data_IF_726793519584
#
_entry.id   IF_726793519584
#
_cell.length_a   1.000
_cell.length_b   1.000
_cell.length_c   1.000
_cell.angle_alpha   90.00
_cell.angle_beta   90.00
_cell.angle_gamma   90.00
#
_symmetry.space_group_name_H-M   'P 1'
#
loop_
_entity.id
_entity.type
_entity.pdbx_description
1 polymer ?
#
# COMPACT_ATOMS: atom_id res chain seq x y z
N UNK A 1 16.87 -2.25 2.83
CA UNK A 1 17.50 -2.29 1.61
C UNK A 1 16.74 -2.52 0.69
N UNK A 2 16.50 -1.67 -0.47
CA UNK A 2 15.32 -1.48 -1.41
C UNK A 2 15.95 -2.88 -2.61
N UNK A 3 14.98 -4.17 -2.46
CA UNK A 3 15.45 -5.05 -2.99
C UNK A 3 14.56 -4.97 -4.15
N UNK A 4 14.75 -4.56 -5.74
CA UNK A 4 14.06 -4.44 -6.76
C UNK A 4 12.67 -5.44 -6.50
N UNK A 5 11.66 -4.61 -7.11
CA UNK A 5 10.43 -4.82 -6.64
C UNK A 5 9.64 -5.19 -7.78
N UNK A 6 9.65 -4.20 -9.18
CA UNK A 6 9.09 -4.77 -10.27
C UNK A 6 9.97 -3.90 -11.47
N UNK A 7 9.81 -5.10 -12.50
CA UNK A 7 10.76 -4.93 -13.61
C UNK A 7 9.65 -5.05 -14.90
N UNK A 8 9.53 -4.08 -15.90
CA UNK A 8 8.65 -3.57 -17.01
C UNK A 8 9.42 -3.79 -18.45
N UNK A 9 8.95 -4.87 -19.26
CA UNK A 9 9.80 -4.83 -20.39
C UNK A 9 9.11 -3.85 -21.49
N UNK A 10 10.11 -3.32 -22.05
CA UNK A 10 9.26 -2.74 -23.95
C UNK A 10 9.66 -3.33 -24.71
N UNK A 11 9.33 -4.09 -25.58
CA UNK A 11 9.51 -4.58 -26.98
C UNK A 11 8.63 -4.65 -27.88
N UNK A 12 9.38 -5.02 -29.16
CA UNK A 12 8.48 -5.13 -30.28
C UNK A 12 7.77 -6.51 -30.12
N UNK A 13 8.27 -7.05 -30.10
CA UNK A 13 7.35 -8.33 -30.10
C UNK A 13 7.03 -9.23 -28.77
N UNK A 14 6.15 -8.69 -27.91
CA UNK A 14 5.56 -9.17 -26.71
C UNK A 14 5.80 -10.43 -26.66
N UNK A 15 5.11 -11.67 -27.37
CA UNK A 15 4.96 -13.06 -27.34
C UNK A 15 5.89 -13.72 -26.99
N UNK A 16 7.20 -13.62 -28.06
CA UNK A 16 8.62 -13.60 -27.62
C UNK A 16 8.73 -13.52 -26.00
N UNK A 17 8.73 -12.25 -25.87
CA UNK A 17 9.42 -11.75 -24.55
C UNK A 17 8.57 -11.97 -23.21
N UNK A 18 7.05 -12.48 -23.55
CA UNK A 18 6.25 -13.01 -22.29
C UNK A 18 6.14 -14.63 -22.16
N UNK A 19 6.92 -15.66 -23.17
CA UNK A 19 6.88 -17.02 -22.57
C UNK A 19 8.13 -16.92 -21.51
N UNK A 20 9.39 -16.69 -21.90
CA UNK A 20 10.77 -16.60 -20.76
C UNK A 20 10.12 -15.52 -19.40
N UNK A 21 9.42 -14.41 -19.80
CA UNK A 21 8.71 -13.82 -17.98
C UNK A 21 8.05 -14.58 -17.45
N UNK A 22 7.60 -15.54 -17.94
CA UNK A 22 6.13 -16.33 -16.98
C UNK A 22 7.01 -16.88 -15.85
N UNK A 23 8.48 -17.20 -15.72
CA UNK A 23 8.93 -17.64 -15.18
C UNK A 23 9.25 -16.94 -13.47
N UNK A 24 9.18 -15.43 -14.20
CA UNK A 24 10.23 -14.64 -13.35
C UNK A 24 8.80 -13.52 -12.44
N UNK A 25 8.82 -14.24 -11.30
CA UNK A 25 7.92 -12.89 -10.58
C UNK A 25 7.95 -11.51 -10.54
N UNK A 26 9.25 -11.33 -10.65
CA UNK A 26 9.32 -9.73 -10.35
C UNK A 26 8.84 -9.12 -11.73
N UNK A 27 8.64 -9.81 -12.99
CA UNK A 27 8.44 -8.92 -14.52
C UNK A 27 6.91 -8.78 -14.08
N UNK A 28 6.87 -7.28 -14.27
CA UNK A 28 5.02 -6.91 -13.57
C UNK A 28 4.65 -6.93 -15.18
N UNK A 29 5.05 -6.75 -16.42
CA UNK A 29 4.62 -6.29 -17.72
C UNK A 29 5.54 -5.98 -18.92
N UNK A 30 5.35 -6.93 -20.06
CA UNK A 30 5.66 -6.82 -20.89
C UNK A 30 4.72 -6.00 -22.02
N UNK A 31 5.21 -4.99 -22.67
CA UNK A 31 4.70 -4.03 -23.34
C UNK A 31 5.19 -3.42 -24.71
N UNK A 32 4.13 -3.19 -25.43
CA UNK A 32 4.63 -2.94 -27.04
C UNK A 32 4.98 -1.30 -27.02
N UNK A 33 3.80 -0.66 -26.47
CA UNK A 33 3.86 0.65 -26.13
C UNK A 33 4.71 1.17 -24.97
N UNK A 34 5.30 2.34 -25.54
CA UNK A 34 5.72 2.94 -24.02
C UNK A 34 4.60 3.72 -23.20
N UNK A 35 3.59 4.16 -23.86
CA UNK A 35 2.42 4.64 -23.31
C UNK A 35 1.80 4.03 -21.98
N UNK A 36 1.92 2.43 -22.10
CA UNK A 36 1.33 1.63 -21.49
C UNK A 36 2.49 1.16 -20.41
N UNK A 37 3.82 1.55 -20.51
CA UNK A 37 4.62 1.33 -19.72
C UNK A 37 4.97 2.73 -18.66
N UNK A 38 4.30 3.68 -18.98
CA UNK A 38 4.41 4.77 -18.50
C UNK A 38 3.39 4.90 -17.52
N UNK A 39 1.70 4.00 -17.77
CA UNK A 39 0.85 4.15 -17.20
C UNK A 39 0.93 3.08 -16.16
N UNK A 40 1.32 2.07 -16.42
CA UNK A 40 2.14 0.66 -15.75
C UNK A 40 2.95 1.19 -14.44
N UNK A 41 3.62 1.80 -14.50
CA UNK A 41 4.67 2.99 -13.25
C UNK A 41 3.69 3.85 -12.59
N UNK A 42 2.97 4.48 -13.43
CA UNK A 42 2.31 5.66 -12.79
C UNK A 42 1.52 4.68 -11.79
N UNK A 43 0.49 4.04 -12.04
CA UNK A 43 -0.11 3.14 -11.49
C UNK A 43 0.77 2.04 -10.49
N UNK A 44 1.67 1.88 -10.38
CA UNK A 44 2.31 1.10 -9.25
C UNK A 44 2.62 2.25 -7.78
N UNK A 45 3.13 3.66 -8.64
CA UNK A 45 3.72 4.65 -7.55
C UNK A 45 2.79 4.71 -6.65
N UNK A 46 1.47 5.27 -7.46
CA UNK A 46 0.13 5.32 -7.01
C UNK A 46 -0.30 4.20 -6.08
N UNK A 47 -0.51 3.06 -5.98
CA UNK A 47 -0.56 1.75 -4.74
C UNK A 47 0.94 1.80 -4.26
N UNK A 48 1.85 1.84 -4.13
CA UNK A 48 3.04 2.71 -3.07
C UNK A 48 2.23 3.24 -2.18
N UNK A 49 2.53 4.97 -3.03
CA UNK A 49 1.56 6.19 -1.98
C UNK A 49 0.13 5.55 -1.50
N UNK A 50 -0.71 4.81 -1.87
CA UNK A 50 -2.14 4.20 -1.12
C UNK A 50 -1.60 3.07 0.13
N UNK A 51 -0.77 2.66 -0.05
CA UNK A 51 -0.09 1.33 0.86
C UNK A 51 0.50 2.32 2.13
N UNK A 52 0.70 3.65 1.88
CA UNK A 52 1.54 4.68 2.60
C UNK A 52 0.20 5.18 3.20
N UNK A 53 -0.57 4.84 4.35
CA UNK A 53 -1.26 5.88 4.74
C UNK A 53 -1.39 7.08 4.61
N UNK A 54 -2.13 7.96 4.41
CA UNK A 54 -1.99 9.18 4.20
C UNK A 54 -1.97 9.59 5.59
N UNK A 55 -1.82 10.02 5.81
CA UNK A 55 -1.49 10.64 7.58
C UNK A 55 -1.69 12.04 7.04
N UNK A 56 -2.80 12.57 7.03
CA UNK A 56 -3.31 14.44 7.23
C UNK A 56 -3.36 15.03 8.73
N UNK A 57 -2.65 15.67 8.87
CA UNK A 57 -2.19 16.43 10.22
C UNK A 57 -3.05 17.61 9.88
N UNK A 58 -4.51 17.19 10.74
CA UNK A 58 -5.32 18.81 11.05
C UNK A 58 -4.41 19.87 11.45
N UNK A 59 -3.76 21.15 11.02
CA UNK A 59 -3.64 22.01 11.14
C UNK A 59 -3.70 22.69 11.94
N UNK A 60 -3.39 23.82 13.36
CA UNK A 60 -4.16 24.35 14.11
C UNK A 60 -5.11 25.27 13.43
N UNK A 61 -4.89 26.15 12.11
CA UNK A 61 -5.35 26.89 11.24
C UNK A 61 -6.90 26.01 10.92
N UNK A 62 -6.56 24.64 10.47
CA UNK A 62 -8.19 23.85 10.47
C UNK A 62 -8.85 23.94 11.55
N UNK A 63 -8.27 24.00 12.59
CA UNK A 63 -8.87 23.42 14.11
C UNK A 63 -9.95 24.99 14.40
N UNK A 64 -9.57 26.06 13.99
CA UNK A 64 -10.40 27.26 14.05
C UNK A 64 -11.03 27.49 13.11
N UNK A 65 -10.97 26.42 11.83
CA UNK A 65 -12.04 27.17 11.12
C UNK A 65 -13.24 25.95 10.88
N UNK A 66 -12.91 24.87 11.62
CA UNK A 66 -13.43 23.90 11.95
C UNK A 66 -14.84 24.78 13.35
N UNK A 67 -15.79 25.41 13.34
CA UNK A 67 -16.67 25.65 14.98
C UNK A 67 -17.15 24.58 15.09
N UNK A 68 -16.74 23.66 14.56
CA UNK A 68 -17.30 22.02 15.44
C UNK A 68 -16.80 20.97 15.29
N UNK A 69 -15.84 20.91 16.51
CA UNK A 69 -15.04 19.70 16.75
C UNK A 69 -15.83 18.17 17.01
N UNK A 70 -17.06 18.39 16.98
CA UNK A 70 -18.06 17.51 16.94
C UNK A 70 -18.33 16.72 15.13
N UNK A 71 -17.83 17.44 14.46
CA UNK A 71 -18.00 17.02 13.02
C UNK A 71 -16.35 15.80 12.27
N UNK A 72 -15.79 16.06 13.70
CA UNK A 72 -14.90 14.60 13.46
C UNK A 72 -15.55 13.86 13.03
N UNK A 73 -14.84 13.14 11.62
CA UNK A 73 -15.29 12.09 10.96
C UNK A 73 -15.61 10.65 12.02
N UNK A 74 -17.06 9.67 11.81
CA UNK A 74 -16.67 9.44 12.97
C UNK A 74 -15.87 8.11 12.72
N UNK A 75 -15.22 7.69 11.65
CA UNK A 75 -13.82 6.76 10.90
C UNK A 75 -12.73 7.40 11.54
N UNK A 76 -12.79 8.30 12.32
CA UNK A 76 -11.58 8.98 12.78
C UNK A 76 -11.49 8.74 14.78
N UNK A 77 -12.92 8.83 15.27
CA UNK A 77 -13.02 8.48 16.60
C UNK A 77 -13.26 6.97 16.52
N UNK A 78 -13.46 6.71 15.70
CA UNK A 78 -13.51 4.86 15.75
C UNK A 78 -11.88 4.58 15.76
N UNK A 79 -11.21 5.01 14.75
CA UNK A 79 -9.86 4.98 14.42
C UNK A 79 -8.87 4.67 15.91
N UNK A 80 -9.44 6.10 16.87
CA UNK A 80 -8.88 6.69 17.98
C UNK A 80 -8.94 5.38 18.94
N UNK A 81 -9.91 4.97 19.14
CA UNK A 81 -10.81 4.13 20.21
C UNK A 81 -9.93 2.82 19.96
N UNK A 82 -9.80 2.53 18.67
CA UNK A 82 -9.45 1.15 18.05
C UNK A 82 -8.21 1.07 18.62
N UNK A 83 -7.14 2.44 18.49
CA UNK A 83 -5.60 2.55 18.45
C UNK A 83 -5.34 2.71 19.87
N UNK A 84 -6.14 3.14 21.04
CA UNK A 84 -6.13 3.22 22.19
C UNK A 84 -6.03 1.85 22.94
N UNK A 85 -7.27 0.93 22.19
CA UNK A 85 -7.25 -0.37 22.75
C UNK A 85 -6.36 -1.51 22.50
N UNK A 86 -5.64 -1.18 21.26
CA UNK A 86 -4.51 -1.76 20.58
C UNK A 86 -3.21 -1.54 20.85
N UNK A 87 -3.21 -0.22 21.83
CA UNK A 87 -1.71 -0.31 22.46
C UNK A 87 -1.49 -0.68 24.01
N UNK A 88 -2.95 -0.13 24.39
CA UNK A 88 -3.08 -0.50 26.38
C UNK A 88 -3.27 -2.26 26.25
N UNK A 89 -3.38 -3.10 25.23
CA UNK A 89 -3.65 -4.25 25.42
C UNK A 89 -2.04 -4.83 25.77
N UNK A 90 -2.06 -5.80 26.84
CA UNK A 90 -1.00 -6.44 26.90
C UNK A 90 -0.78 -7.66 26.01
N UNK A 91 0.56 -7.61 25.32
CA UNK A 91 0.36 -8.29 24.28
C UNK A 91 1.94 -9.84 24.82
N UNK A 92 1.82 -10.35 24.63
CA UNK A 92 2.77 -11.74 24.82
C UNK A 92 2.82 -11.72 23.41
N UNK A 93 4.93 -12.11 23.64
CA UNK A 93 5.35 -11.75 22.39
C UNK A 93 4.62 -13.21 21.33
N UNK A 94 4.08 -14.46 21.84
CA UNK A 94 3.47 -14.76 20.61
C UNK A 94 2.09 -14.48 20.09
N UNK A 95 1.36 -13.77 20.50
CA UNK A 95 0.20 -13.13 20.01
C UNK A 95 0.64 -12.25 18.60
N UNK A 96 1.68 -11.00 18.88
CA UNK A 96 2.35 -10.67 17.94
C UNK A 96 3.12 -11.45 16.86
N UNK A 97 3.82 -12.33 17.21
CA UNK A 97 3.88 -13.44 15.73
C UNK A 97 2.84 -14.02 15.35
N UNK A 98 1.70 -14.41 15.91
CA UNK A 98 0.76 -14.79 15.09
C UNK A 98 0.17 -13.71 14.26
N UNK A 99 -0.08 -12.09 15.07
CA UNK A 99 -0.90 -11.65 14.32
C UNK A 99 0.21 -11.44 13.20
N UNK A 100 1.86 -10.98 12.96
CA UNK A 100 2.46 -10.71 11.91
C UNK A 100 2.77 -12.23 11.02
N UNK A 101 2.33 -13.80 11.33
CA UNK A 101 2.12 -14.66 10.44
C UNK A 101 0.96 -14.63 9.64
N UNK A 102 -0.34 -14.17 10.91
CA UNK A 102 -1.62 -14.37 9.99
C UNK A 102 -1.72 -12.97 8.57
N UNK A 103 -1.07 -11.55 8.89
CA UNK A 103 -0.62 -10.50 7.81
C UNK A 103 -0.20 -11.22 6.59
N UNK A 104 1.13 -12.02 6.71
CA UNK A 104 1.92 -12.67 5.80
C UNK A 104 1.20 -13.69 5.41
N UNK A 105 0.51 -14.18 5.10
CA UNK A 105 -0.05 -15.55 4.77
C UNK A 105 -1.56 -15.06 4.13
N UNK A 106 -2.08 -13.77 4.36
CA UNK A 106 -3.23 -12.83 3.70
C UNK A 106 -2.87 -12.00 3.31
N UNK A 107 -1.49 -11.56 3.16
CA UNK A 107 -0.99 -10.77 1.83
C UNK A 107 -0.34 -11.54 0.81
N UNK A 108 -0.96 -12.58 0.18
CA UNK A 108 -0.52 -13.59 -0.43
C UNK A 108 -1.32 -13.97 -1.50
N UNK A 109 -2.92 -13.04 -1.57
CA UNK A 109 -3.75 -13.39 -2.60
C UNK A 109 -3.74 -12.18 -3.23
#
# INVERSE_FOLDING_TARGET
>A
MPQLDAIYIFCSNKSRHQEWTRNWKKVKGVHTNIDEVCLALQLTVKQCNQDSIAVSFITEKQMALTDNLNQLEPTFMYTQIFKEILLDMEYGKQAIKQFTAYCRNNNAM
#
